data_IF_854172231864
#
_entry.id   IF_854172231864
#
_cell.length_a   1.000
_cell.length_b   1.000
_cell.length_c   1.000
_cell.angle_alpha   90.00
_cell.angle_beta   90.00
_cell.angle_gamma   90.00
#
_symmetry.space_group_name_H-M   'P 1'
#
loop_
_entity.id
_entity.type
_entity.pdbx_description
1 polymer ?
#
# COMPACT_ATOMS: atom_id res chain seq x y z
N UNK A 1 10.53 -12.71 -4.41
CA UNK A 1 9.86 -12.01 -5.39
C UNK A 1 9.29 -12.59 -6.27
N UNK A 2 8.08 -12.06 -6.82
CA UNK A 2 7.31 -12.78 -7.88
C UNK A 2 7.62 -11.85 -8.82
N UNK A 3 8.56 -12.23 -10.06
CA UNK A 3 8.48 -11.29 -11.41
C UNK A 3 7.32 -11.60 -12.01
N UNK A 4 6.39 -10.36 -12.65
CA UNK A 4 5.59 -10.52 -13.54
C UNK A 4 5.81 -10.05 -14.93
N UNK A 5 6.53 -8.47 -14.93
CA UNK A 5 6.94 -8.25 -16.13
C UNK A 5 5.72 -8.24 -17.37
N UNK A 6 4.40 -7.80 -17.09
CA UNK A 6 3.31 -7.53 -17.91
C UNK A 6 3.36 -6.37 -18.47
N UNK A 7 2.97 -5.74 -19.58
CA UNK A 7 2.51 -4.39 -19.99
C UNK A 7 1.27 -4.20 -20.76
N UNK A 8 0.89 -3.05 -20.47
CA UNK A 8 -0.77 -2.76 -20.99
C UNK A 8 -0.08 -1.26 -21.23
N UNK A 9 -1.04 -0.76 -22.66
CA UNK A 9 -1.11 0.41 -23.61
C UNK A 9 -2.07 1.10 -23.67
N UNK A 10 -3.14 1.73 -22.97
CA UNK A 10 -4.27 2.30 -23.38
C UNK A 10 -3.98 3.81 -23.37
N UNK A 11 -4.50 4.74 -24.47
CA UNK A 11 -4.83 5.96 -24.65
C UNK A 11 -3.11 6.50 -24.47
N UNK A 12 -2.50 6.05 -25.23
CA UNK A 12 -1.07 6.46 -25.44
C UNK A 12 0.01 6.00 -23.43
N UNK A 13 -0.34 5.90 -22.84
CA UNK A 13 -0.72 5.66 -21.52
C UNK A 13 0.22 4.42 -21.75
N UNK A 14 1.13 4.04 -20.91
CA UNK A 14 1.55 2.42 -20.61
C UNK A 14 1.78 2.54 -19.24
N UNK A 15 1.34 1.11 -18.88
CA UNK A 15 1.49 0.82 -17.15
C UNK A 15 2.06 -0.94 -17.47
N UNK A 16 3.10 -0.97 -16.68
CA UNK A 16 3.90 -2.62 -16.82
C UNK A 16 3.88 -2.13 -15.51
N UNK A 17 3.51 -3.59 -14.79
CA UNK A 17 3.21 -4.23 -13.76
C UNK A 17 4.70 -5.02 -13.58
N UNK A 18 6.20 -4.43 -12.74
CA UNK A 18 7.03 -5.52 -13.03
C UNK A 18 7.48 -6.22 -12.23
N UNK A 19 7.19 -6.67 -10.55
CA UNK A 19 7.06 -7.55 -9.80
C UNK A 19 6.22 -7.03 -8.30
N UNK A 20 6.33 -8.66 -7.73
CA UNK A 20 5.54 -8.10 -6.41
C UNK A 20 6.47 -8.70 -5.32
N UNK A 21 6.58 -8.09 -4.07
CA UNK A 21 7.01 -8.82 -3.10
C UNK A 21 5.67 -9.21 -2.56
N UNK A 22 5.23 -10.22 -1.39
CA UNK A 22 4.55 -10.26 -0.89
C UNK A 22 4.56 -11.88 0.21
N UNK A 23 4.13 -11.65 1.34
CA UNK A 23 3.76 -12.41 2.33
C UNK A 23 2.55 -13.05 2.63
N UNK A 24 2.05 -13.52 3.98
CA UNK A 24 0.86 -13.94 4.19
C UNK A 24 -0.32 -13.04 4.11
N UNK A 25 -0.12 -11.70 4.57
CA UNK A 25 -0.30 -10.56 5.24
C UNK A 25 -0.40 -9.24 4.56
N UNK A 26 0.62 -9.11 3.53
CA UNK A 26 0.95 -8.13 2.33
C UNK A 26 1.37 -8.78 1.15
N UNK A 27 0.52 -7.58 0.52
CA UNK A 27 1.31 -7.62 -1.34
C UNK A 27 1.67 -6.15 -1.48
N UNK A 28 3.24 -6.10 -1.53
CA UNK A 28 3.89 -4.92 -2.92
C UNK A 28 4.17 -4.72 -3.56
N UNK A 29 2.77 -4.06 -5.07
CA UNK A 29 2.90 -4.11 -5.99
C UNK A 29 4.08 -3.11 -6.84
N UNK A 30 5.08 -3.57 -7.36
CA UNK A 30 5.89 -2.93 -8.41
C UNK A 30 5.44 -2.47 -9.76
N UNK A 31 5.55 -1.12 -10.08
CA UNK A 31 5.10 -0.58 -11.36
C UNK A 31 5.66 0.63 -12.06
N UNK A 32 5.22 0.54 -13.40
CA UNK A 32 5.97 1.60 -13.91
C UNK A 32 4.85 2.64 -14.60
N UNK A 33 4.84 3.83 -14.91
CA UNK A 33 3.54 4.39 -15.79
C UNK A 33 4.47 5.06 -16.61
N UNK A 34 4.17 5.24 -17.74
CA UNK A 34 5.06 6.36 -18.99
C UNK A 34 3.78 6.84 -20.16
N UNK A 35 4.46 7.37 -20.88
CA UNK A 35 3.88 7.92 -21.89
C UNK A 35 2.81 9.15 -21.89
N UNK A 36 2.05 9.81 -22.82
CA UNK A 36 1.60 11.36 -22.87
C UNK A 36 2.59 11.95 -22.38
N UNK A 37 1.75 13.20 -22.66
CA UNK A 37 2.99 14.11 -21.90
C UNK A 37 2.10 15.08 -20.41
N UNK A 38 2.54 13.89 -19.72
CA UNK A 38 2.52 14.42 -18.36
C UNK A 38 3.56 14.37 -17.14
N UNK A 39 3.42 15.20 -16.43
CA UNK A 39 4.35 15.33 -15.17
C UNK A 39 4.75 14.59 -14.44
N UNK A 40 2.82 13.31 -13.81
CA UNK A 40 3.19 12.88 -12.71
C UNK A 40 1.94 12.14 -13.14
N UNK A 41 1.66 10.92 -12.65
CA UNK A 41 0.36 9.90 -12.85
C UNK A 41 0.40 9.43 -11.05
N UNK A 42 -1.33 9.70 -10.88
CA UNK A 42 -1.81 8.73 -9.71
C UNK A 42 -2.69 7.75 -10.01
N UNK A 43 -1.88 6.53 -9.22
CA UNK A 43 -2.58 5.15 -9.20
C UNK A 43 -3.77 4.88 -8.41
N UNK A 44 -4.83 4.22 -8.87
CA UNK A 44 -5.81 4.32 -7.88
C UNK A 44 -6.26 2.61 -8.14
N UNK A 45 -5.49 1.97 -7.45
CA UNK A 45 -5.74 0.53 -7.38
C UNK A 45 -6.75 -0.31 -6.53
N UNK A 46 -7.31 -1.17 -7.02
CA UNK A 46 -8.51 -2.04 -6.68
C UNK A 46 -8.24 -3.25 -7.15
N UNK A 47 -8.87 -4.10 -5.96
CA UNK A 47 -8.23 -6.02 -6.26
C UNK A 47 -9.71 -6.44 -5.87
N UNK A 48 -10.22 -7.18 -6.93
CA UNK A 48 -11.46 -8.43 -7.00
C UNK A 48 -10.46 -10.14 -6.63
N UNK A 49 -11.32 -10.68 -6.43
CA UNK A 49 -11.17 -12.32 -6.50
C UNK A 49 -11.11 -12.26 -8.21
N UNK A 50 -10.54 -13.64 -8.44
CA UNK A 50 -10.57 -13.45 -10.32
C UNK A 50 -12.27 -13.94 -11.17
N UNK A 51 -12.90 -14.47 -10.12
CA UNK A 51 -14.36 -13.95 -10.74
C UNK A 51 -14.71 -12.31 -10.74
N UNK A 52 -14.95 -11.59 -9.78
CA UNK A 52 -14.80 -10.31 -9.87
C UNK A 52 -15.72 -10.21 -8.37
N UNK A 53 -15.63 -10.91 -7.62
CA UNK A 53 -15.93 -10.91 -6.46
C UNK A 53 -15.46 -10.27 -5.79
N UNK A 54 -15.89 -9.02 -5.01
CA UNK A 54 -15.10 -8.24 -3.68
C UNK A 54 -14.32 -9.03 -3.17
N UNK A 55 -13.17 -8.99 -2.67
CA UNK A 55 -12.49 -9.28 -1.78
C UNK A 55 -12.40 -8.34 -0.19
N UNK A 56 -12.86 -8.89 1.11
CA UNK A 56 -12.67 -8.07 2.00
C UNK A 56 -11.79 -8.33 3.25
N UNK A 57 -11.35 -7.27 4.22
CA UNK A 57 -10.59 -6.97 5.13
C UNK A 57 -9.01 -6.66 4.83
N UNK A 58 -8.98 -5.71 3.58
CA UNK A 58 -8.02 -5.39 2.90
C UNK A 58 -7.65 -3.73 3.00
N UNK A 59 -6.69 -2.90 2.97
CA UNK A 59 -6.41 -1.67 2.84
C UNK A 59 -6.11 -1.25 1.90
N UNK A 60 -5.46 -0.41 1.09
CA UNK A 60 -4.63 -0.20 0.05
C UNK A 60 -4.23 1.27 -0.03
N UNK A 61 -2.97 1.43 0.30
CA UNK A 61 -1.71 2.80 0.32
C UNK A 61 -1.24 2.59 -1.39
N UNK A 62 -1.37 4.07 -1.71
CA UNK A 62 -0.94 4.32 -3.19
C UNK A 62 -0.20 5.49 -3.01
N UNK A 63 0.09 5.98 -3.80
CA UNK A 63 0.85 7.43 -4.22
C UNK A 63 0.89 7.86 -4.99
N UNK A 64 1.60 9.30 -5.83
CA UNK A 64 1.85 9.48 -7.17
C UNK A 64 3.38 8.56 -7.52
N UNK A 65 3.54 8.68 -8.70
CA UNK A 65 4.41 8.33 -9.57
C UNK A 65 4.73 9.37 -10.51
N UNK A 66 6.11 9.24 -10.71
CA UNK A 66 6.73 10.36 -12.05
C UNK A 66 6.79 9.12 -13.25
N UNK A 67 6.76 10.19 -13.97
CA UNK A 67 6.71 9.54 -15.42
C UNK A 67 7.97 8.44 -15.19
N UNK A 68 8.08 6.76 -16.12
CA UNK A 68 8.89 5.89 -16.18
C UNK A 68 9.81 5.67 -15.12
N UNK A 69 9.67 6.66 -13.87
CA UNK A 69 9.89 5.89 -12.72
C UNK A 69 9.52 4.33 -12.49
N UNK A 70 10.39 3.79 -11.48
CA UNK A 70 9.79 2.68 -10.19
C UNK A 70 8.81 2.79 -9.04
N UNK A 71 7.79 2.77 -9.21
CA UNK A 71 7.15 2.94 -8.26
C UNK A 71 5.98 1.87 -7.52
N UNK A 72 5.32 2.06 -6.17
CA UNK A 72 4.61 0.98 -5.84
C UNK A 72 3.33 1.53 -4.94
N UNK A 73 2.74 0.35 -4.67
CA UNK A 73 1.36 0.82 -3.76
C UNK A 73 1.14 -1.02 -2.89
N UNK A 74 0.93 -0.76 -1.59
CA UNK A 74 0.59 -2.29 -1.47
C UNK A 74 -0.41 -2.30 -0.82
N UNK A 75 -1.05 -3.95 -0.61
CA UNK A 75 -2.12 -3.79 -0.06
C UNK A 75 -2.09 -4.78 1.48
N UNK A 76 -2.42 -4.40 2.21
CA UNK A 76 -2.48 -5.31 3.59
C UNK A 76 -3.65 -5.41 3.87
N UNK A 77 -3.76 -6.64 4.45
CA UNK A 77 -4.91 -7.70 5.16
C UNK A 77 -4.42 -7.72 6.42
N UNK A 78 -5.93 -7.56 7.07
CA UNK A 78 -6.73 -7.83 8.42
C UNK A 78 -6.00 -9.07 8.74
N UNK A 79 -6.39 -9.58 10.49
CA UNK A 79 -5.24 -10.83 10.57
C UNK A 79 -6.76 -11.77 10.55
N UNK A 80 -7.91 -11.10 10.07
CA UNK A 80 -9.25 -12.15 9.72
C UNK A 80 -9.00 -12.57 8.35
N UNK A 81 -8.51 -12.23 7.73
CA UNK A 81 -8.01 -12.21 6.26
C UNK A 81 -6.93 -12.89 5.43
N UNK A 82 -6.68 -13.50 4.44
CA UNK A 82 -5.50 -14.40 3.66
C UNK A 82 -4.92 -13.41 2.41
N UNK A 83 -4.25 -13.51 2.16
CA UNK A 83 -3.83 -13.82 0.73
C UNK A 83 -4.49 -14.17 -0.07
N UNK A 84 -5.21 -14.20 -1.27
CA UNK A 84 -5.93 -15.35 -2.01
C UNK A 84 -4.70 -15.90 -3.08
N UNK A 85 -5.04 -16.85 -3.50
CA UNK A 85 -3.97 -17.87 -4.39
C UNK A 85 -4.25 -17.11 -6.08
N UNK A 86 -5.21 -16.20 -5.83
CA UNK A 86 -5.09 -15.54 -7.48
C UNK A 86 -6.39 -14.28 -6.74
N UNK A 87 -5.97 -13.47 -8.28
CA UNK A 87 -6.53 -11.92 -7.75
C UNK A 87 -6.85 -10.98 -8.60
N UNK A 88 -7.41 -10.15 -8.98
CA UNK A 88 -7.82 -9.33 -10.78
C UNK A 88 -7.45 -8.16 -10.05
N UNK A 89 -6.06 -7.05 -10.02
CA UNK A 89 -5.82 -6.23 -9.93
C UNK A 89 -6.43 -5.34 -10.98
N UNK A 90 -7.06 -3.96 -10.60
CA UNK A 90 -7.53 -2.66 -11.78
C UNK A 90 -6.89 -1.53 -11.21
N UNK A 91 -5.95 -0.75 -11.97
CA UNK A 91 -5.39 0.24 -11.81
C UNK A 91 -6.08 1.58 -12.71
N UNK A 92 -6.96 2.09 -12.18
CA UNK A 92 -6.78 3.81 -12.77
C UNK A 92 -6.08 4.30 -12.62
N UNK A 93 -5.60 5.19 -13.72
CA UNK A 93 -4.44 5.97 -13.83
C UNK A 93 -5.45 7.50 -13.98
N UNK A 94 -4.72 8.46 -13.38
CA UNK A 94 -5.21 9.89 -13.39
C UNK A 94 -3.62 10.49 -13.79
N UNK A 95 -3.98 11.67 -14.71
CA UNK A 95 -2.87 11.86 -14.50
C UNK A 95 -2.79 13.83 -14.62
N UNK A 96 -1.24 14.46 -14.30
CA UNK A 96 -1.31 15.64 -14.31
C UNK A 96 -0.10 15.93 -15.12
N UNK A 97 -0.34 17.78 -15.84
CA UNK A 97 0.81 18.65 -16.28
C UNK A 97 0.39 19.91 -15.04
N UNK A 98 2.07 20.24 -15.24
CA UNK A 98 2.37 21.47 -14.19
C UNK A 98 1.78 22.61 -15.36
N UNK A 99 0.99 23.31 -14.69
CA UNK A 99 0.54 24.45 -15.89
C UNK A 99 1.91 25.22 -15.71
N UNK A 100 2.07 25.19 -17.11
CA UNK A 100 3.78 26.42 -17.78
C UNK A 100 3.54 27.28 -17.21
N UNK A 101 4.31 28.34 -16.31
CA UNK A 101 4.53 29.03 -15.78
C UNK A 101 3.51 30.05 -15.96
N UNK A 102 2.75 30.61 -15.55
CA UNK A 102 1.38 31.12 -15.67
C UNK A 102 1.19 31.52 -14.51
N UNK A 103 0.73 31.47 -13.11
CA UNK A 103 -0.32 31.56 -12.21
C UNK A 103 -0.28 30.22 -11.08
N UNK A 104 0.92 30.45 -10.65
CA UNK A 104 0.31 29.25 -9.26
C UNK A 104 -0.53 29.87 -8.52
N UNK A 105 -1.45 29.01 -8.12
CA UNK A 105 -2.55 28.85 -7.34
C UNK A 105 -1.71 29.35 -5.93
N UNK A 106 -1.85 30.01 -5.16
CA UNK A 106 -1.27 30.40 -3.79
C UNK A 106 -1.21 29.45 -2.91
N UNK A 107 -0.54 27.97 -2.82
CA UNK A 107 0.20 27.30 -2.03
C UNK A 107 0.04 27.19 -0.81
N UNK A 108 -1.63 26.53 -0.02
CA UNK A 108 -1.98 26.22 0.91
C UNK A 108 -1.26 24.83 1.06
N UNK A 109 -0.16 23.99 1.57
CA UNK A 109 -0.04 22.82 1.82
C UNK A 109 -0.35 22.54 2.55
N UNK A 110 -2.01 22.30 2.44
CA UNK A 110 -2.32 21.21 3.19
C UNK A 110 -2.51 19.55 2.50
N UNK A 111 -1.16 18.30 3.02
CA UNK A 111 -0.81 17.52 2.33
C UNK A 111 -1.85 16.40 2.11
N UNK A 112 -3.14 16.60 2.44
CA UNK A 112 -4.72 16.19 2.29
C UNK A 112 -5.46 16.86 1.08
N UNK A 113 -5.54 17.25 0.17
CA UNK A 113 -5.84 18.02 -0.53
C UNK A 113 -6.97 16.75 -1.15
N UNK A 114 -7.98 16.48 -0.34
CA UNK A 114 -9.47 16.22 -0.67
C UNK A 114 -9.72 16.71 -2.23
N UNK A 115 -9.94 16.36 -3.29
CA UNK A 115 -10.17 17.02 -4.48
C UNK A 115 -11.10 17.69 -4.43
N UNK A 116 -11.37 19.07 -4.72
CA UNK A 116 -12.38 20.67 -4.09
C UNK A 116 -13.71 19.31 -4.62
N UNK A 117 -14.84 19.06 -3.98
CA UNK A 117 -16.07 18.96 -3.52
C UNK A 117 -17.09 18.89 -5.11
N UNK A 118 -17.01 17.82 -5.53
CA UNK A 118 -17.97 17.51 -6.80
C UNK A 118 -16.70 17.98 -8.42
N UNK A 119 -15.80 17.23 -8.41
CA UNK A 119 -14.72 16.80 -9.66
C UNK A 119 -14.44 15.56 -9.45
N UNK A 120 -14.78 14.86 -9.51
CA UNK A 120 -13.86 13.40 -9.85
C UNK A 120 -12.85 13.72 -10.41
N UNK A 121 -11.95 13.29 -10.22
CA UNK A 121 -10.76 12.92 -11.02
C UNK A 121 -10.77 12.53 -12.63
N UNK A 122 -10.31 13.07 -13.62
CA UNK A 122 -10.29 12.42 -14.99
C UNK A 122 -9.39 10.60 -15.17
N UNK A 123 -10.05 10.39 -15.40
CA UNK A 123 -9.34 8.82 -15.63
C UNK A 123 -8.98 8.85 -17.46
N UNK A 124 -7.31 8.91 -16.88
CA UNK A 124 -7.29 8.70 -18.59
C UNK A 124 -6.91 7.44 -19.13
N UNK A 125 -6.15 6.15 -18.25
CA UNK A 125 -6.50 4.95 -18.81
C UNK A 125 -6.72 4.28 -17.76
N UNK A 126 -7.14 2.71 -17.75
CA UNK A 126 -7.64 1.84 -16.96
C UNK A 126 -6.91 0.51 -17.40
N UNK A 127 -5.74 0.01 -16.70
CA UNK A 127 -5.15 -1.33 -16.56
C UNK A 127 -6.00 -2.48 -15.89
N UNK A 128 -5.73 -3.50 -16.01
CA UNK A 128 -6.42 -4.59 -15.75
C UNK A 128 -5.54 -6.34 -15.47
N UNK A 129 -5.09 -6.74 -14.77
CA UNK A 129 -4.07 -7.86 -14.61
C UNK A 129 -4.72 -8.72 -13.40
N UNK A 130 -4.93 -10.05 -14.30
CA UNK A 130 -5.25 -10.95 -13.75
C UNK A 130 -3.99 -12.30 -13.11
N UNK A 131 -3.47 -12.47 -11.81
CA UNK A 131 -2.47 -12.71 -11.29
C UNK A 131 -2.55 -14.16 -10.70
N UNK A 132 -2.25 -14.92 -10.35
CA UNK A 132 -1.60 -16.27 -9.94
C UNK A 132 -0.93 -15.66 -8.62
N UNK A 133 -1.38 -16.31 -7.92
CA UNK A 133 0.41 -15.37 -6.67
C UNK A 133 0.82 -16.84 -6.41
N UNK A 134 2.09 -16.89 -6.14
CA UNK A 134 2.74 -17.94 -5.72
C UNK A 134 2.94 -18.18 -4.47
N UNK A 135 2.22 -19.68 -3.90
CA UNK A 135 2.11 -19.98 -2.55
C UNK A 135 3.41 -20.09 -1.50
N UNK A 136 4.40 -20.54 -2.28
CA UNK A 136 6.19 -20.20 -1.83
C UNK A 136 6.21 -18.58 -1.00
N UNK A 137 5.18 -18.07 -1.38
CA UNK A 137 5.44 -16.55 -0.51
C UNK A 137 4.43 -16.18 0.47
N UNK A 138 3.10 -16.69 0.42
CA UNK A 138 2.43 -16.98 1.73
C UNK A 138 1.97 -17.52 2.37
N UNK A 139 3.30 -18.20 2.86
CA UNK A 139 3.86 -18.98 3.70
C UNK A 139 3.87 -17.74 5.04
N UNK A 140 2.80 -18.33 6.33
CA UNK A 140 3.16 -17.46 7.65
C UNK A 140 3.87 -17.19 8.24
N UNK A 141 4.68 -15.94 9.13
CA UNK A 141 5.80 -15.97 9.31
C UNK A 141 5.55 -16.03 10.85
N UNK A 142 7.41 -16.01 11.10
CA UNK A 142 7.75 -16.32 12.69
C UNK A 142 6.72 -15.79 13.92
N UNK A 143 6.09 -16.22 14.61
CA UNK A 143 5.88 -15.70 15.58
C UNK A 143 6.29 -15.66 17.21
N UNK A 144 6.89 -14.64 17.62
CA UNK A 144 7.49 -14.57 18.43
C UNK A 144 6.73 -14.13 20.22
N UNK A 145 6.38 -14.91 21.23
CA UNK A 145 5.56 -14.44 22.01
C UNK A 145 6.88 -13.65 23.08
N UNK A 146 6.90 -12.51 23.33
CA UNK A 146 7.35 -11.47 24.00
C UNK A 146 6.52 -11.26 25.84
N UNK A 147 5.21 -11.31 25.64
CA UNK A 147 4.70 -11.04 27.25
C UNK A 147 5.41 -10.12 28.14
N UNK A 148 6.16 -9.09 27.41
CA UNK A 148 6.72 -8.03 28.40
C UNK A 148 5.70 -7.06 28.66
N UNK A 149 5.68 -6.40 29.74
CA UNK A 149 5.46 -5.33 30.18
C UNK A 149 6.21 -4.09 29.96
N UNK A 150 6.12 -2.45 29.35
CA UNK A 150 7.25 -1.53 29.46
C UNK A 150 6.20 -0.70 29.70
N UNK A 151 7.05 0.59 30.49
CA UNK A 151 6.36 2.19 30.84
C UNK A 151 6.79 2.74 30.16
N UNK A 152 6.64 3.71 29.69
CA UNK A 152 6.66 5.16 29.20
C UNK A 152 5.86 6.12 29.36
N UNK A 153 6.17 7.15 29.92
CA UNK A 153 5.42 8.53 30.12
C UNK A 153 4.87 8.02 31.73
N UNK A 154 4.71 7.20 32.39
CA UNK A 154 3.94 6.38 33.45
C UNK A 154 2.95 6.15 33.00
N UNK A 155 2.91 5.50 31.49
CA UNK A 155 1.83 4.75 31.04
C UNK A 155 2.39 3.18 30.85
N UNK A 156 1.71 2.03 30.90
CA UNK A 156 1.86 1.06 30.80
C UNK A 156 1.52 -0.17 29.60
N UNK A 157 2.26 -0.74 28.65
CA UNK A 157 2.02 -0.95 27.84
C UNK A 157 2.23 -3.11 27.72
N UNK A 158 1.59 -3.65 27.72
CA UNK A 158 2.00 -4.89 27.19
C UNK A 158 2.20 -5.56 25.60
N UNK A 159 3.94 -5.86 25.64
CA UNK A 159 4.11 -6.28 24.18
C UNK A 159 3.75 -7.56 24.24
N UNK A 160 2.88 -7.94 23.40
CA UNK A 160 2.12 -9.23 23.43
C UNK A 160 3.04 -10.16 22.98
N UNK A 161 3.22 -10.32 21.11
CA UNK A 161 3.84 -11.19 20.25
C UNK A 161 4.51 -10.16 19.27
N UNK A 162 5.58 -10.20 18.91
CA UNK A 162 6.17 -10.04 17.45
C UNK A 162 6.15 -11.00 16.41
N UNK A 163 5.40 -10.94 15.42
CA UNK A 163 4.81 -11.56 14.05
C UNK A 163 6.22 -11.35 13.01
N UNK A 164 6.88 -11.74 12.23
CA UNK A 164 7.96 -11.05 11.78
C UNK A 164 8.14 -12.38 10.39
N UNK A 165 7.48 -10.84 9.15
CA UNK A 165 7.05 -11.44 7.79
C UNK A 165 8.18 -11.39 7.06
N UNK A 166 8.36 -11.83 6.05
CA UNK A 166 9.28 -11.45 4.75
C UNK A 166 9.29 -10.10 4.50
N UNK A 167 8.64 -9.39 4.57
CA UNK A 167 7.74 -7.96 3.86
C UNK A 167 7.65 -7.28 5.21
N UNK A 168 7.46 -7.39 6.33
CA UNK A 168 7.23 -6.67 7.30
C UNK A 168 7.47 -7.59 8.64
N UNK A 169 7.31 -6.65 9.76
CA UNK A 169 7.16 -7.17 11.14
C UNK A 169 6.33 -6.70 11.50
N UNK A 170 5.16 -7.11 12.52
CA UNK A 170 3.74 -6.78 13.52
C UNK A 170 4.10 -6.55 14.88
N UNK A 171 4.09 -5.56 15.92
CA UNK A 171 3.94 -5.60 16.97
C UNK A 171 3.02 -5.86 17.23
N UNK A 172 2.45 -6.94 18.37
CA UNK A 172 1.08 -6.70 19.00
C UNK A 172 0.82 -6.32 20.31
N UNK A 173 0.50 -4.74 20.77
CA UNK A 173 0.47 -3.90 21.73
C UNK A 173 -0.98 -4.11 22.31
N UNK A 174 -0.61 -4.19 23.86
CA UNK A 174 -2.18 -3.59 24.59
C UNK A 174 -1.63 -2.94 25.63
N UNK A 175 -2.68 -2.26 25.99
CA UNK A 175 -2.89 -0.71 26.63
C UNK A 175 -3.06 -1.26 27.95
N UNK A 176 -2.51 -0.80 29.39
CA UNK A 176 -3.21 -1.37 30.28
C UNK A 176 -4.15 -0.50 30.58
N UNK A 177 -5.19 -0.73 31.34
CA UNK A 177 -6.88 -0.22 31.44
C UNK A 177 -6.44 0.90 32.55
N UNK A 178 -5.68 1.48 33.52
CA UNK A 178 -5.02 1.82 34.00
C UNK A 178 -4.51 2.98 33.83
N UNK A 179 -4.45 2.86 32.45
CA UNK A 179 -3.96 4.25 31.88
C UNK A 179 -4.24 5.51 31.75
N UNK A 180 -4.08 6.51 32.00
CA UNK A 180 -4.70 7.74 31.92
C UNK A 180 -4.58 8.77 30.81
N UNK A 181 -3.46 8.18 30.26
CA UNK A 181 -3.47 8.98 28.39
C UNK A 181 -3.62 7.79 27.77
N UNK A 182 -3.77 8.10 26.16
CA UNK A 182 -3.05 7.51 25.11
C UNK A 182 -1.93 7.55 24.48
N UNK A 183 -0.95 6.88 23.83
CA UNK A 183 0.06 6.83 23.49
C UNK A 183 0.14 6.71 22.06
N UNK A 184 0.48 7.53 21.68
CA UNK A 184 0.58 7.94 19.90
C UNK A 184 2.27 8.05 19.66
N UNK A 185 2.27 7.83 18.47
CA UNK A 185 4.29 7.68 17.97
C UNK A 185 4.58 7.48 18.99
N UNK A 186 4.69 6.13 19.44
CA UNK A 186 5.94 5.18 19.56
C UNK A 186 6.66 4.63 18.58
N UNK A 187 7.65 4.97 18.94
CA UNK A 187 8.79 4.10 17.51
C UNK A 187 9.00 2.90 18.18
N UNK A 188 9.70 1.54 17.69
CA UNK A 188 10.18 0.40 17.99
C UNK A 188 11.20 0.30 17.13
N UNK A 189 12.16 0.05 17.99
CA UNK A 189 13.57 -0.26 17.13
C UNK A 189 13.83 -2.00 17.90
N UNK A 190 14.09 -2.43 16.56
CA UNK A 190 15.20 -3.94 17.03
C UNK A 190 17.06 -3.67 16.81
N UNK A 191 17.23 -4.27 17.71
CA UNK A 191 19.13 -3.62 18.20
C UNK A 191 19.09 -4.91 18.38
N UNK A 192 20.51 -5.67 17.41
CA UNK A 192 21.34 -6.28 17.54
C UNK A 192 22.31 -6.53 18.80
N UNK A 193 22.71 -7.13 19.74
CA UNK A 193 23.65 -7.17 20.58
C UNK A 193 25.02 -7.77 20.29
#
# INVERSE_FOLDING_TARGET
VQVVDREQTENGITFRLDYLILDAMQINFFYTVSGGDYDSYHVYPSITGPDGEELAGYSIISGEAAPGELSDFNVNYSDDSQVPEALRLTCKVTARREAGDGMAPAADESIWDEPAPGREPEIVATFTFDLALDDRFTVPGDTLPLDKWVEVDGQRLLLRELEVNPTHARLAVSSDPDNTAWLRGLDFYLEDE
#
